data_IF_696629203257
#
_entry.id   IF_696629203257
#
_cell.length_a   1.000
_cell.length_b   1.000
_cell.length_c   1.000
_cell.angle_alpha   90.00
_cell.angle_beta   90.00
_cell.angle_gamma   90.00
#
_symmetry.space_group_name_H-M   'P 1'
#
loop_
_entity.id
_entity.type
_entity.pdbx_description
1 polymer ?
#
# COMPACT_ATOMS: atom_id res chain seq x y z
N UNK A 1 26.53 -43.30 0.70
CA UNK A 1 25.08 -42.56 0.91
C UNK A 1 24.75 -41.82 2.21
N UNK A 2 25.00 -40.30 1.61
CA UNK A 2 25.04 -39.32 2.59
C UNK A 2 23.34 -38.74 2.70
N UNK A 3 22.56 -39.16 4.06
CA UNK A 3 21.24 -38.13 4.07
C UNK A 3 21.57 -37.03 4.27
N UNK A 4 21.33 -36.72 2.97
CA UNK A 4 21.22 -34.95 2.84
C UNK A 4 20.76 -34.38 4.00
N UNK A 5 21.35 -33.01 4.46
CA UNK A 5 20.86 -32.28 5.13
C UNK A 5 19.71 -31.27 4.42
N UNK A 6 18.09 -31.84 4.53
CA UNK A 6 16.85 -31.51 3.75
C UNK A 6 17.43 -29.93 5.08
N UNK A 7 17.79 -28.95 4.72
CA UNK A 7 17.54 -27.52 5.20
C UNK A 7 15.85 -27.43 5.48
N UNK A 8 15.16 -28.10 6.62
CA UNK A 8 13.67 -27.50 6.80
C UNK A 8 13.76 -26.28 6.45
N UNK A 9 12.82 -25.47 5.08
CA UNK A 9 12.06 -24.61 4.16
C UNK A 9 11.40 -23.70 5.30
N UNK A 10 11.70 -22.52 5.72
CA UNK A 10 11.03 -21.67 6.88
C UNK A 10 9.51 -21.40 6.27
N UNK A 11 8.85 -22.07 7.35
CA UNK A 11 7.62 -21.79 7.78
C UNK A 11 6.92 -20.67 7.14
N UNK A 12 7.33 -19.63 7.55
CA UNK A 12 7.65 -18.11 7.27
C UNK A 12 7.95 -17.62 5.48
N UNK A 13 8.90 -18.39 5.23
CA UNK A 13 8.25 -18.12 3.70
C UNK A 13 7.14 -19.11 2.76
N UNK A 14 7.18 -19.96 3.62
CA UNK A 14 5.98 -20.44 3.43
C UNK A 14 4.64 -19.75 3.16
N UNK A 15 4.46 -19.53 4.51
CA UNK A 15 3.35 -18.85 4.87
C UNK A 15 3.58 -17.11 3.87
N UNK A 16 4.43 -16.40 3.78
CA UNK A 16 4.24 -15.18 3.20
C UNK A 16 4.32 -15.33 1.78
N UNK A 17 4.42 -16.84 0.35
CA UNK A 17 4.21 -17.01 -0.47
C UNK A 17 2.72 -17.56 -1.17
N UNK A 18 2.01 -18.16 0.66
CA UNK A 18 0.81 -18.72 0.11
C UNK A 18 -0.32 -17.94 0.91
N UNK A 19 0.05 -17.01 1.78
CA UNK A 19 -1.05 -16.62 2.43
C UNK A 19 -2.35 -15.89 1.37
N UNK A 20 -1.95 -15.37 0.68
CA UNK A 20 -3.08 -15.32 -0.15
C UNK A 20 -3.89 -15.69 -0.92
N UNK A 21 -3.43 -17.39 -0.87
CA UNK A 21 -4.05 -18.33 -1.36
C UNK A 21 -5.46 -18.94 -0.71
N UNK A 22 -4.91 -18.45 0.87
CA UNK A 22 -5.51 -19.38 2.02
C UNK A 22 -6.23 -18.16 2.49
N UNK A 23 -7.50 -17.47 2.35
CA UNK A 23 -7.97 -16.31 2.95
C UNK A 23 -9.41 -16.81 3.16
N UNK A 24 -10.19 -16.55 4.21
CA UNK A 24 -11.63 -16.77 4.44
C UNK A 24 -11.54 -18.08 4.69
N UNK A 25 -12.46 -18.63 3.75
CA UNK A 25 -12.98 -20.66 4.06
C UNK A 25 -11.91 -21.35 3.84
N UNK A 26 -11.22 -20.69 3.02
CA UNK A 26 -10.12 -21.21 2.35
C UNK A 26 -8.70 -21.83 3.81
N UNK A 27 -8.60 -20.87 4.34
CA UNK A 27 -7.96 -21.15 5.43
C UNK A 27 -8.01 -21.60 6.67
N UNK A 28 -9.62 -22.42 6.95
CA UNK A 28 -10.06 -23.28 7.01
C UNK A 28 -9.74 -24.80 6.79
N UNK A 29 -9.06 -25.16 5.26
CA UNK A 29 -8.58 -26.34 5.02
C UNK A 29 -8.05 -26.82 5.79
N UNK A 30 -8.49 -28.50 6.24
CA UNK A 30 -7.44 -29.26 7.25
C UNK A 30 -7.69 -30.78 6.17
N UNK A 31 -7.07 -30.71 5.25
CA UNK A 31 -7.50 -31.46 4.34
C UNK A 31 -6.66 -31.35 3.36
N UNK A 32 -5.42 -32.65 3.00
CA UNK A 32 -4.16 -32.44 2.01
C UNK A 32 -4.68 -31.96 0.81
N UNK A 33 -6.11 -33.17 -0.02
CA UNK A 33 -7.04 -32.52 -1.52
C UNK A 33 -6.68 -31.30 -1.99
N UNK A 34 -8.03 -30.77 -0.86
CA UNK A 34 -8.30 -29.04 -0.75
C UNK A 34 -7.11 -27.98 -1.35
N UNK A 35 -6.03 -28.32 -0.24
CA UNK A 35 -4.79 -27.82 -0.07
C UNK A 35 -3.67 -27.51 -1.26
N UNK A 36 -3.75 -29.16 -2.06
CA UNK A 36 -3.64 -29.26 -3.20
C UNK A 36 -3.66 -28.46 -4.19
N UNK A 37 -5.01 -28.87 -4.58
CA UNK A 37 -5.97 -28.14 -5.38
C UNK A 37 -5.88 -26.49 -5.48
N UNK A 38 -5.75 -25.83 -4.11
CA UNK A 38 -6.08 -24.36 -3.94
C UNK A 38 -4.76 -23.75 -4.48
N UNK A 39 -3.58 -24.63 -4.23
CA UNK A 39 -2.12 -24.51 -4.40
C UNK A 39 -1.92 -24.46 -6.05
N UNK A 40 -2.00 -25.43 -6.65
CA UNK A 40 -2.03 -25.55 -8.24
C UNK A 40 -2.59 -24.65 -8.96
N UNK A 41 -3.97 -24.20 -8.56
CA UNK A 41 -5.04 -23.52 -9.33
C UNK A 41 -3.87 -21.84 -9.08
N UNK A 42 -3.36 -21.70 -8.40
CA UNK A 42 -2.39 -20.70 -8.01
C UNK A 42 -1.03 -20.60 -8.55
N UNK A 43 -0.50 -21.13 -9.21
CA UNK A 43 0.76 -21.37 -9.91
C UNK A 43 0.73 -20.86 -11.02
N UNK A 44 0.69 -19.17 -10.95
CA UNK A 44 1.05 -18.14 -11.97
C UNK A 44 2.48 -18.12 -12.04
N UNK A 45 2.63 -17.69 -13.40
CA UNK A 45 3.96 -17.63 -14.21
C UNK A 45 4.85 -16.35 -13.50
N UNK A 46 6.06 -16.60 -12.77
CA UNK A 46 6.13 -15.50 -11.61
C UNK A 46 6.26 -15.81 -9.59
N UNK A 47 4.81 -16.15 -10.02
CA UNK A 47 4.44 -16.27 -8.22
C UNK A 47 5.32 -16.71 -7.56
N UNK A 48 5.69 -16.29 -6.39
CA UNK A 48 6.60 -16.84 -5.14
C UNK A 48 6.40 -18.25 -5.01
N UNK A 49 5.29 -18.76 -4.78
CA UNK A 49 4.73 -20.04 -4.51
C UNK A 49 5.38 -20.90 -5.82
N UNK A 50 4.97 -21.12 -7.38
CA UNK A 50 5.96 -21.17 -8.38
C UNK A 50 7.12 -21.58 -8.17
N UNK A 51 8.15 -20.51 -7.50
CA UNK A 51 9.43 -20.23 -7.31
C UNK A 51 9.63 -21.69 -6.42
N UNK A 52 8.84 -21.32 -5.13
CA UNK A 52 9.22 -22.15 -4.34
C UNK A 52 9.24 -24.05 -4.36
N UNK A 53 7.66 -24.19 -5.74
CA UNK A 53 7.66 -25.62 -5.73
C UNK A 53 8.61 -25.97 -6.60
N UNK A 54 9.18 -25.03 -7.94
CA UNK A 54 10.03 -25.72 -8.79
C UNK A 54 11.43 -25.64 -8.12
N UNK A 55 11.67 -24.61 -7.04
CA UNK A 55 12.79 -25.02 -5.91
C UNK A 55 12.88 -26.35 -5.03
N UNK A 56 11.98 -26.37 -4.56
CA UNK A 56 11.91 -27.52 -3.26
C UNK A 56 11.07 -28.54 -3.62
N UNK A 57 10.55 -28.70 -4.86
CA UNK A 57 9.02 -29.53 -5.41
C UNK A 57 7.86 -29.15 -4.07
N UNK A 58 6.66 -29.84 -5.01
CA UNK A 58 5.61 -29.66 -4.55
C UNK A 58 5.02 -29.88 -3.33
N UNK A 59 5.65 -31.40 -2.88
CA UNK A 59 4.76 -32.26 -1.46
C UNK A 59 5.93 -31.65 -0.64
N UNK A 60 6.56 -31.11 -0.46
CA UNK A 60 7.87 -30.50 0.58
C UNK A 60 7.09 -29.20 0.94
N UNK A 61 6.23 -28.51 0.00
CA UNK A 61 5.60 -27.10 0.68
C UNK A 61 4.12 -28.00 0.94
N UNK A 62 3.66 -28.82 0.82
CA UNK A 62 1.92 -29.15 0.84
C UNK A 62 1.79 -28.87 1.95
N UNK A 63 2.65 -30.13 2.80
CA UNK A 63 2.83 -30.67 4.13
C UNK A 63 3.10 -29.57 5.30
N UNK A 64 4.03 -28.45 5.19
CA UNK A 64 3.95 -27.67 5.90
C UNK A 64 2.92 -26.20 5.77
N UNK A 65 1.92 -26.29 4.65
CA UNK A 65 0.96 -25.35 4.47
C UNK A 65 0.05 -26.29 4.83
N UNK A 66 -0.18 -27.50 5.30
CA UNK A 66 -1.31 -28.03 5.77
C UNK A 66 -1.08 -28.25 7.39
N UNK A 67 -0.11 -27.79 7.77
CA UNK A 67 0.85 -28.02 9.15
C UNK A 67 -0.19 -26.50 9.66
N UNK A 68 0.80 -25.79 9.01
CA UNK A 68 0.16 -24.23 9.50
C UNK A 68 -0.67 -24.30 9.26
N UNK A 69 -2.10 -24.39 8.20
CA UNK A 69 -3.60 -24.57 8.46
C UNK A 69 -4.57 -24.85 9.40
N UNK A 70 -3.61 -26.03 9.81
CA UNK A 70 -4.02 -26.89 11.39
C UNK A 70 -3.79 -26.04 12.38
N UNK A 71 -2.69 -25.60 12.42
CA UNK A 71 -2.38 -24.56 13.10
C UNK A 71 -3.49 -23.26 13.61
N UNK A 72 -4.30 -23.07 12.70
CA UNK A 72 -5.21 -21.94 12.38
C UNK A 72 -4.31 -20.43 11.98
N UNK A 73 -2.87 -20.66 11.82
CA UNK A 73 -2.07 -19.54 11.27
C UNK A 73 -3.08 -18.47 10.40
N UNK A 74 -3.49 -19.39 9.00
CA UNK A 74 -4.36 -18.69 7.90
C UNK A 74 -5.74 -17.58 8.37
N UNK A 75 -6.27 -18.09 9.50
CA UNK A 75 -7.31 -17.75 9.99
C UNK A 75 -7.58 -16.57 10.32
N UNK A 76 -6.65 -15.90 10.77
CA UNK A 76 -6.17 -14.85 11.94
C UNK A 76 -4.68 -14.62 11.47
N UNK A 77 -4.80 -12.92 11.50
CA UNK A 77 -3.21 -12.63 11.52
C UNK A 77 -2.66 -12.34 12.70
N UNK A 78 -3.66 -12.15 13.95
CA UNK A 78 -2.78 -12.16 15.50
C UNK A 78 -2.62 -13.32 15.58
N UNK A 79 -2.96 -14.74 15.25
CA UNK A 79 -2.21 -16.04 15.24
C UNK A 79 -0.90 -16.23 14.69
N UNK A 80 -1.07 -15.29 13.09
CA UNK A 80 -0.11 -15.43 12.34
C UNK A 80 1.40 -14.23 13.07
N UNK A 81 1.16 -13.76 13.54
CA UNK A 81 1.68 -12.35 14.13
C UNK A 81 2.32 -12.88 15.20
N UNK A 82 1.87 -14.08 15.95
CA UNK A 82 2.42 -14.84 17.57
C UNK A 82 3.45 -15.55 17.16
N UNK A 83 3.24 -16.39 15.74
CA UNK A 83 4.16 -17.40 15.18
C UNK A 83 5.27 -16.90 14.00
N UNK A 84 5.05 -15.76 13.69
CA UNK A 84 6.03 -15.03 13.12
C UNK A 84 6.52 -13.40 13.32
N UNK A 85 6.82 -13.00 14.35
CA UNK A 85 6.67 -11.62 14.91
C UNK A 85 7.57 -10.56 14.14
N UNK A 86 8.73 -11.38 13.53
CA UNK A 86 9.07 -10.34 12.74
C UNK A 86 8.69 -9.82 11.26
N UNK A 87 7.69 -10.97 10.70
CA UNK A 87 7.17 -10.29 9.63
C UNK A 87 5.64 -9.26 9.76
N UNK A 88 5.49 -8.74 10.99
CA UNK A 88 4.58 -8.22 11.29
C UNK A 88 4.74 -6.92 12.12
N UNK A 89 5.92 -6.58 12.75
CA UNK A 89 6.73 -5.54 13.53
C UNK A 89 6.73 -4.44 12.46
N UNK A 90 5.99 -3.52 12.71
CA UNK A 90 6.73 -2.17 12.23
C UNK A 90 7.90 -1.24 12.78
N UNK A 91 8.63 -0.63 11.80
CA UNK A 91 9.09 0.06 12.63
C UNK A 91 8.36 1.47 13.42
N UNK A 92 9.11 1.77 14.38
CA UNK A 92 8.44 3.22 15.40
C UNK A 92 7.92 4.48 14.35
N UNK A 93 8.96 4.58 12.84
CA UNK A 93 8.58 6.04 11.75
C UNK A 93 7.16 5.53 11.73
N UNK A 94 6.96 4.10 11.18
CA UNK A 94 5.64 3.43 10.05
C UNK A 94 4.55 3.30 11.25
N UNK A 95 4.46 3.70 12.63
CA UNK A 95 3.71 3.66 13.51
C UNK A 95 2.99 5.02 13.71
N UNK A 96 3.93 5.69 13.58
CA UNK A 96 3.78 7.16 13.78
C UNK A 96 3.76 7.82 12.29
N UNK A 97 3.69 7.34 11.49
CA UNK A 97 3.27 8.05 10.17
C UNK A 97 2.03 7.42 10.12
N UNK A 98 1.54 6.28 10.64
CA UNK A 98 0.14 5.71 10.24
C UNK A 98 -0.83 6.64 11.39
N UNK A 99 -0.13 6.69 12.49
CA UNK A 99 -1.31 7.38 13.56
C UNK A 99 -1.76 9.07 13.01
N UNK A 100 -0.59 9.62 12.57
CA UNK A 100 -0.87 10.87 11.86
C UNK A 100 -1.93 11.01 10.54
N UNK A 101 -2.18 9.81 9.80
CA UNK A 101 -2.65 9.63 8.80
C UNK A 101 -4.25 9.34 9.22
N UNK A 102 -4.44 8.21 10.22
CA UNK A 102 -5.51 8.15 10.88
C UNK A 102 -6.39 9.43 11.52
N UNK A 103 -5.24 10.36 12.63
CA UNK A 103 -5.46 10.95 12.63
C UNK A 103 -6.33 12.34 12.13
N UNK A 104 -5.52 12.36 11.03
CA UNK A 104 -5.76 13.55 10.30
C UNK A 104 -7.02 13.24 8.85
N UNK A 105 -7.40 11.73 9.26
CA UNK A 105 -8.59 11.66 8.14
C UNK A 105 -9.99 11.60 9.22
N UNK A 106 -9.38 11.25 10.70
CA UNK A 106 -10.23 11.56 11.50
C UNK A 106 -11.08 12.80 11.90
N UNK A 107 -10.42 13.83 12.07
CA UNK A 107 -10.23 15.29 11.65
C UNK A 107 -10.69 15.83 10.60
N UNK A 108 -10.54 15.37 8.82
CA UNK A 108 -11.34 16.09 8.13
C UNK A 108 -13.23 15.26 7.82
N UNK A 109 -12.92 14.37 7.89
CA UNK A 109 -14.31 13.46 8.50
C UNK A 109 -14.90 14.08 9.36
N UNK A 110 -14.45 14.52 10.34
CA UNK A 110 -14.96 15.56 11.49
C UNK A 110 -15.67 16.76 11.09
N UNK A 111 -14.62 17.53 10.38
CA UNK A 111 -14.91 18.65 9.53
C UNK A 111 -16.02 19.01 8.47
N UNK A 112 -16.23 17.95 7.83
CA UNK A 112 -17.01 17.24 6.69
C UNK A 112 -18.69 16.83 7.85
N UNK A 113 -18.67 16.73 8.76
CA UNK A 113 -19.89 16.38 9.76
C UNK A 113 -20.33 17.88 10.06
N UNK A 114 -19.21 18.42 10.59
CA UNK A 114 -19.51 19.76 10.66
C UNK A 114 -20.22 20.90 10.22
N UNK A 115 -19.80 20.93 9.04
CA UNK A 115 -20.15 21.71 7.89
C UNK A 115 -21.61 21.24 7.59
N UNK A 116 -21.95 20.12 7.52
CA UNK A 116 -23.11 19.49 7.34
C UNK A 116 -24.18 19.40 8.26
N UNK A 117 -23.84 19.53 9.85
CA UNK A 117 -24.52 20.37 11.14
C UNK A 117 -25.01 22.01 10.95
N UNK A 118 -23.77 23.24 10.49
CA UNK A 118 -23.97 23.79 10.41
C UNK A 118 -25.08 24.67 9.32
N UNK A 119 -24.82 23.98 8.13
CA UNK A 119 -25.55 23.92 7.00
C UNK A 119 -27.05 23.67 7.27
N UNK A 120 -27.75 22.04 8.21
CA UNK A 120 -28.91 21.92 8.19
C UNK A 120 -29.37 22.92 9.44
N UNK A 121 -28.58 23.79 10.70
CA UNK A 121 -29.49 24.51 11.27
C UNK A 121 -29.28 25.74 10.77
N UNK A 122 -28.81 26.58 9.91
CA UNK A 122 -28.68 27.47 8.56
C UNK A 122 -30.34 27.35 8.07
N UNK A 123 -30.93 26.09 7.39
CA UNK A 123 -32.01 26.14 6.64
C UNK A 123 -32.98 26.18 7.82
N UNK A 124 -32.91 25.98 9.00
CA UNK A 124 -34.26 25.93 10.17
C UNK A 124 -34.70 27.27 10.07
N UNK A 125 -33.56 28.50 9.86
CA UNK A 125 -34.13 29.65 10.56
C UNK A 125 -34.12 30.62 9.12
N UNK A 126 -34.24 30.12 8.11
CA UNK A 126 -34.54 30.71 6.85
C UNK A 126 -35.32 30.25 6.04
N UNK A 127 -36.47 30.91 5.50
CA UNK A 127 -37.25 30.34 4.51
C UNK A 127 -36.34 30.10 3.35
N UNK A 128 -37.39 28.72 2.53
CA UNK A 128 -36.31 27.81 1.02
C UNK A 128 -36.16 29.04 0.27
N UNK A 129 -35.41 28.76 -0.67
CA UNK A 129 -34.62 28.54 -1.69
C UNK A 129 -34.12 27.73 -2.73
N UNK A 130 -34.70 26.31 -2.58
CA UNK A 130 -34.14 25.24 -3.27
C UNK A 130 -34.10 25.46 -4.46
N UNK A 131 -32.93 25.89 -5.12
CA UNK A 131 -32.06 25.52 -6.67
C UNK A 131 -30.51 25.71 -6.47
N UNK A 132 -30.21 24.13 -6.57
CA UNK A 132 -28.41 23.90 -7.02
C UNK A 132 -27.85 23.65 -5.79
N UNK A 133 -28.01 22.79 -4.92
CA UNK A 133 -26.98 21.85 -4.26
C UNK A 133 -27.61 20.34 -4.58
N UNK A 134 -27.38 20.30 -5.54
CA UNK A 134 -27.26 18.57 -6.12
C UNK A 134 -25.93 18.23 -6.84
N UNK A 135 -25.43 17.20 -5.91
CA UNK A 135 -24.11 16.71 -6.86
C UNK A 135 -23.17 17.76 -6.80
N UNK A 136 -22.16 18.26 -5.84
CA UNK A 136 -21.30 18.15 -6.32
C UNK A 136 -20.05 18.00 -5.20
N UNK A 137 -20.61 16.61 -4.23
CA UNK A 137 -19.26 16.77 -2.88
C UNK A 137 -19.13 15.07 -2.90
N UNK A 138 -19.78 14.64 -3.84
CA UNK A 138 -19.88 12.91 -3.37
C UNK A 138 -18.91 11.98 -4.64
N UNK A 139 -18.04 12.79 -5.48
CA UNK A 139 -17.42 12.07 -6.74
C UNK A 139 -16.04 12.09 -6.56
N UNK A 140 -15.82 12.99 -5.25
CA UNK A 140 -14.18 13.00 -4.95
C UNK A 140 -13.48 11.78 -4.02
N UNK A 141 -14.57 11.48 -3.52
CA UNK A 141 -13.86 10.40 -2.61
C UNK A 141 -13.90 8.89 -3.11
N UNK A 142 -14.51 8.82 -4.14
CA UNK A 142 -14.93 7.25 -4.60
C UNK A 142 -13.70 7.01 -5.70
N UNK A 143 -12.88 8.10 -5.95
CA UNK A 143 -12.01 7.86 -7.49
C UNK A 143 -10.34 7.58 -6.95
N UNK A 144 -10.17 7.93 -5.62
CA UNK A 144 -8.70 7.79 -4.89
C UNK A 144 -8.18 6.20 -5.23
N UNK A 145 -8.94 5.02 -6.23
CA UNK A 145 -8.44 4.08 -6.44
C UNK A 145 -8.69 3.75 -8.11
N UNK A 146 -8.44 4.60 -8.84
CA UNK A 146 -7.98 4.60 -9.81
C UNK A 146 -6.68 5.43 -10.13
N UNK A 147 -5.32 5.17 -10.17
CA UNK A 147 -4.23 5.39 -10.81
C UNK A 147 -3.78 7.20 -10.34
N UNK A 148 -3.27 7.17 -9.63
CA UNK A 148 -2.58 8.46 -9.98
C UNK A 148 -1.23 7.69 -9.34
N UNK A 149 -0.27 8.22 -11.01
CA UNK A 149 0.77 7.76 -11.45
C UNK A 149 1.74 7.75 -10.31
N UNK A 150 2.28 7.19 -9.49
CA UNK A 150 4.05 7.12 -8.66
C UNK A 150 4.14 7.91 -7.83
N UNK A 151 3.80 6.76 -6.61
CA UNK A 151 4.53 7.28 -5.18
C UNK A 151 3.36 6.96 -3.95
N UNK A 152 3.79 6.96 -3.18
CA UNK A 152 3.00 6.29 -2.25
C UNK A 152 1.25 5.77 -1.91
N UNK A 153 1.58 4.37 -2.08
CA UNK A 153 0.47 3.53 -1.80
C UNK A 153 0.34 3.20 -0.20
N UNK A 154 -0.18 4.43 0.39
CA UNK A 154 -0.79 4.16 1.45
C UNK A 154 -1.89 3.38 1.82
N UNK A 155 -1.97 2.19 2.65
CA UNK A 155 -3.11 1.64 3.36
C UNK A 155 -3.75 2.46 4.11
N UNK A 156 -3.11 3.15 4.69
CA UNK A 156 -4.10 3.96 6.19
C UNK A 156 -4.41 5.45 5.21
N UNK A 157 -5.87 5.74 5.98
CA UNK A 157 -6.32 4.75 7.58
C UNK A 157 -7.26 3.63 7.04
N UNK A 158 -7.83 3.07 8.22
CA UNK A 158 -8.12 1.63 7.78
C UNK A 158 -9.90 2.13 8.03
N UNK A 159 -10.46 1.67 7.20
CA UNK A 159 -11.99 1.73 6.74
C UNK A 159 -12.86 0.45 6.43
N UNK A 160 -14.18 -0.12 7.10
CA UNK A 160 -14.80 -0.58 6.49
C UNK A 160 -15.51 -0.94 5.01
N UNK A 161 -15.41 -1.48 4.47
CA UNK A 161 -16.09 -1.85 2.93
C UNK A 161 -17.50 -0.66 3.44
N UNK A 162 -17.70 0.20 2.61
CA UNK A 162 -18.63 1.10 2.76
C UNK A 162 -20.05 0.67 3.02
N UNK A 163 -20.44 -0.54 2.14
CA UNK A 163 -21.92 -1.30 2.43
C UNK A 163 -22.00 -1.99 4.06
N UNK A 164 -20.89 -2.26 4.79
CA UNK A 164 -21.11 -2.56 5.78
C UNK A 164 -21.04 -1.55 6.62
N UNK A 165 -20.02 -0.53 6.20
CA UNK A 165 -20.35 0.45 7.08
C UNK A 165 -21.32 1.29 6.91
N UNK A 166 -22.32 1.45 6.25
CA UNK A 166 -23.10 2.03 6.02
C UNK A 166 -24.30 1.60 7.09
N UNK A 167 -24.53 0.05 6.57
CA UNK A 167 -25.54 -1.13 7.43
C UNK A 167 -25.15 -0.69 9.29
N UNK A 168 -24.07 -0.45 9.16
CA UNK A 168 -23.75 -0.43 10.97
C UNK A 168 -24.17 0.32 11.18
N UNK A 169 -24.02 1.95 10.61
CA UNK A 169 -24.03 3.21 11.33
C UNK A 169 -25.53 3.21 11.32
N UNK A 170 -26.62 2.93 10.18
CA UNK A 170 -28.01 2.75 10.01
C UNK A 170 -28.79 1.64 11.55
N UNK A 171 -28.22 0.79 11.55
CA UNK A 171 -28.54 -0.40 12.91
C UNK A 171 -28.47 0.27 14.26
N UNK A 172 -26.76 0.68 13.73
CA UNK A 172 -26.77 1.77 15.16
C UNK A 172 -27.80 3.17 15.93
N UNK A 173 -27.91 3.79 14.73
CA UNK A 173 -29.12 4.48 14.58
C UNK A 173 -30.39 4.25 15.55
N UNK A 174 -31.05 3.12 14.40
CA UNK A 174 -32.13 2.29 14.64
C UNK A 174 -32.17 2.38 16.41
N UNK A 175 -31.26 1.23 16.47
CA UNK A 175 -30.87 0.76 17.71
C UNK A 175 -31.00 1.68 18.96
N UNK A 176 -30.60 2.99 18.96
CA UNK A 176 -30.71 3.79 19.91
C UNK A 176 -31.81 4.83 19.96
N UNK A 177 -32.61 5.00 18.40
CA UNK A 177 -33.53 5.67 18.32
C UNK A 177 -34.60 5.07 19.48
N UNK A 178 -34.68 3.52 19.25
CA UNK A 178 -35.79 2.17 20.11
C UNK A 178 -35.27 2.68 21.52
N UNK A 179 -34.30 2.59 21.79
CA UNK A 179 -33.52 2.83 23.07
C UNK A 179 -34.16 3.80 23.86
N UNK A 180 -34.07 5.35 22.90
CA UNK A 180 -34.29 6.91 23.41
C UNK A 180 -36.49 6.67 23.63
N UNK A 181 -36.96 5.75 22.51
CA UNK A 181 -38.22 5.63 23.21
C UNK A 181 -38.63 4.82 23.55
N UNK A 182 -38.32 3.61 24.39
CA UNK A 182 -38.56 2.59 25.37
C UNK A 182 -38.11 3.55 26.86
N UNK A 183 -37.18 4.47 27.06
CA UNK A 183 -36.58 5.42 27.78
C UNK A 183 -37.63 6.04 27.82
N UNK A 184 -38.24 7.06 26.93
CA UNK A 184 -39.01 8.18 26.91
C UNK A 184 -40.28 7.81 27.16
N UNK A 185 -41.29 6.53 26.89
CA UNK A 185 -42.49 5.88 27.63
C UNK A 185 -42.80 5.71 28.93
N UNK A 186 -41.06 5.27 29.20
CA UNK A 186 -41.05 5.09 30.87
C UNK A 186 -41.07 6.18 31.28
N UNK A 187 -40.17 7.29 31.49
CA UNK A 187 -39.73 8.27 32.15
C UNK A 187 -40.21 9.40 32.01
N UNK A 188 -40.43 9.84 30.61
CA UNK A 188 -41.05 11.03 29.84
C UNK A 188 -42.68 10.96 29.20
N UNK A 189 -43.02 10.25 29.77
CA UNK A 189 -44.60 10.37 28.76
C UNK A 189 -45.53 11.64 28.85
N UNK A 190 -45.66 12.44 29.39
CA UNK A 190 -46.28 13.89 28.95
C UNK A 190 -45.37 14.98 27.85
N UNK A 191 -44.35 14.45 27.70
CA UNK A 191 -42.99 15.08 26.59
C UNK A 191 -43.82 13.83 25.73
N UNK A 192 -43.85 12.95 25.36
CA UNK A 192 -44.16 12.12 23.98
C UNK A 192 -45.55 12.47 23.69
N UNK A 193 -46.29 12.22 24.37
CA UNK A 193 -47.70 12.65 24.54
C UNK A 193 -47.99 14.09 23.58
N UNK A 194 -47.01 15.34 24.36
CA UNK A 194 -46.98 16.95 23.93
C UNK A 194 -46.61 16.88 22.71
N UNK A 195 -45.74 16.26 22.54
CA UNK A 195 -44.76 16.09 20.90
C UNK A 195 -45.36 15.09 20.34
N UNK A 196 -46.44 14.71 20.24
CA UNK A 196 -47.00 13.39 19.49
C UNK A 196 -46.16 12.24 18.82
N UNK A 197 -45.10 11.94 19.99
CA UNK A 197 -43.99 11.06 19.60
C UNK A 197 -45.22 9.22 19.87
N UNK A 198 -45.28 9.00 18.96
CA UNK A 198 -46.59 7.38 19.29
C UNK A 198 -45.36 6.05 18.97
N UNK A 199 -44.33 6.54 18.03
CA UNK A 199 -43.47 5.26 17.74
C UNK A 199 -41.86 5.98 17.51
N UNK A 200 -40.81 4.59 17.85
CA UNK A 200 -39.54 5.06 17.15
C UNK A 200 -39.04 5.85 16.05
N UNK A 201 -40.23 5.71 15.19
CA UNK A 201 -39.24 6.20 13.78
C UNK A 201 -40.30 7.75 13.98
N UNK A 202 -40.76 8.50 14.92
CA UNK A 202 -41.01 9.19 15.09
C UNK A 202 -40.52 10.60 15.45
N UNK A 203 -39.14 9.73 16.16
CA UNK A 203 -38.45 10.72 16.77
C UNK A 203 -37.37 10.46 15.99
N UNK A 204 -36.44 11.57 15.49
CA UNK A 204 -34.92 11.30 15.13
C UNK A 204 -34.29 11.46 16.41
N UNK A 205 -32.69 10.97 16.30
CA UNK A 205 -31.69 10.89 17.57
C UNK A 205 -31.05 12.07 17.61
N UNK A 206 -30.87 13.44 16.84
CA UNK A 206 -30.47 14.46 17.32
C UNK A 206 -31.65 15.16 17.99
N UNK A 207 -32.85 14.51 17.67
CA UNK A 207 -34.02 15.46 18.40
C UNK A 207 -34.18 14.68 19.99
N UNK A 208 -33.58 13.83 20.14
CA UNK A 208 -33.41 13.45 21.47
C UNK A 208 -32.16 13.62 21.94
N UNK A 209 -31.19 13.95 21.43
CA UNK A 209 -29.64 14.48 21.62
C UNK A 209 -30.24 16.25 22.33
N UNK A 210 -30.98 16.82 22.06
CA UNK A 210 -31.94 17.87 21.54
C UNK A 210 -32.40 18.20 23.48
N UNK A 211 -33.11 16.90 23.31
CA UNK A 211 -33.76 17.10 24.49
C UNK A 211 -33.43 16.80 25.84
N UNK A 212 -32.43 16.02 25.80
CA UNK A 212 -31.27 15.31 26.80
C UNK A 212 -30.69 16.37 27.33
N UNK A 213 -29.99 17.86 26.13
CA UNK A 213 -29.52 18.52 26.72
C UNK A 213 -30.30 19.94 27.00
N UNK A 214 -31.33 19.78 27.14
CA UNK A 214 -31.97 20.92 27.72
C UNK A 214 -31.90 21.00 29.38
N UNK A 215 -31.61 21.55 29.88
CA UNK A 215 -31.50 21.79 31.18
C UNK A 215 -33.10 21.69 31.89
N UNK A 216 -32.92 20.84 33.03
CA UNK A 216 -34.37 19.99 33.92
C UNK A 216 -35.06 19.02 32.96
N UNK A 217 -35.04 18.85 32.22
CA UNK A 217 -35.47 18.28 31.37
C UNK A 217 -35.68 16.35 31.72
N UNK A 218 -34.24 15.84 32.45
CA UNK A 218 -34.15 15.11 32.80
C UNK A 218 -33.52 14.68 34.12
N UNK A 219 -33.91 15.84 34.75
CA UNK A 219 -34.12 16.25 36.67
C UNK A 219 -34.71 14.87 37.11
N UNK A 220 -34.37 14.21 38.29
CA UNK A 220 -34.95 13.50 38.90
C UNK A 220 -34.96 11.96 37.83
N UNK A 221 -34.63 11.82 36.89
CA UNK A 221 -35.02 10.95 35.48
C UNK A 221 -33.86 10.28 35.37
N UNK A 222 -32.78 10.56 35.26
CA UNK A 222 -31.37 9.97 35.27
C UNK A 222 -30.38 10.52 36.38
N UNK A 223 -29.66 9.61 36.97
CA UNK A 223 -28.78 9.70 37.85
C UNK A 223 -27.70 10.42 37.44
N UNK A 224 -27.54 10.57 36.55
CA UNK A 224 -26.00 11.58 35.93
C UNK A 224 -26.50 12.57 34.83
N UNK A 225 -26.09 13.49 34.82
CA UNK A 225 -25.96 14.34 33.61
C UNK A 225 -25.82 13.79 32.19
N UNK A 226 -25.62 13.58 31.18
CA UNK A 226 -25.00 13.63 30.11
C UNK A 226 -23.82 14.35 30.10
N UNK A 227 -22.83 13.95 29.37
CA UNK A 227 -22.02 15.31 28.64
C UNK A 227 -22.13 15.62 27.56
N UNK A 228 -22.34 16.99 27.27
CA UNK A 228 -21.91 17.37 25.92
C UNK A 228 -21.57 17.02 24.54
N UNK A 229 -20.61 16.65 25.09
CA UNK A 229 -19.62 15.69 24.24
C UNK A 229 -20.45 14.09 23.56
N UNK A 230 -20.80 13.81 24.24
CA UNK A 230 -22.15 11.88 24.33
C UNK A 230 -23.25 12.67 23.34
N UNK A 231 -23.69 13.92 23.63
CA UNK A 231 -24.93 13.77 22.96
C UNK A 231 -24.77 14.80 21.72
N UNK A 232 -23.34 15.49 21.18
CA UNK A 232 -23.18 15.66 20.11
C UNK A 232 -22.64 14.56 19.31
N UNK A 233 -22.36 13.36 19.84
CA UNK A 233 -21.51 12.35 19.24
C UNK A 233 -22.88 11.64 18.66
N UNK A 234 -23.98 11.54 20.03
CA UNK A 234 -25.13 10.61 19.09
C UNK A 234 -25.51 11.49 17.95
N UNK A 235 -25.92 12.78 18.05
CA UNK A 235 -26.22 13.45 16.93
C UNK A 235 -25.46 13.59 15.71
N UNK A 236 -24.38 13.37 16.07
CA UNK A 236 -23.43 12.59 14.96
C UNK A 236 -24.08 11.36 14.45
N UNK A 237 -24.17 10.38 14.89
CA UNK A 237 -24.38 9.07 14.36
C UNK A 237 -25.38 8.94 13.59
N UNK A 238 -26.56 10.01 13.93
CA UNK A 238 -27.93 9.85 12.68
C UNK A 238 -27.30 11.12 11.70
N UNK A 239 -26.29 12.01 11.73
CA UNK A 239 -26.06 12.46 10.94
C UNK A 239 -24.82 11.75 9.58
N UNK A 240 -24.23 11.12 10.17
CA UNK A 240 -23.25 9.78 9.52
C UNK A 240 -24.01 8.81 8.83
N UNK A 241 -24.71 8.48 9.63
CA UNK A 241 -25.99 7.74 8.87
C UNK A 241 -27.02 8.07 7.61
N UNK A 242 -27.31 9.02 7.83
CA UNK A 242 -28.33 9.34 6.97
C UNK A 242 -27.18 10.02 5.71
N UNK A 243 -26.85 11.03 5.81
CA UNK A 243 -25.39 11.53 4.60
C UNK A 243 -24.50 10.73 4.53
N UNK A 244 -24.18 8.85 4.84
CA UNK A 244 -24.01 8.39 4.35
C UNK A 244 -22.48 8.79 4.29
N UNK A 245 -21.71 9.25 5.39
CA UNK A 245 -20.29 9.92 5.75
C UNK A 245 -19.38 8.59 5.93
N UNK A 246 -18.69 8.79 5.16
CA UNK A 246 -17.50 8.15 5.23
C UNK A 246 -16.69 8.23 7.01
N UNK A 247 -16.62 7.13 7.56
CA UNK A 247 -16.04 7.09 8.78
C UNK A 247 -15.02 6.27 8.67
N UNK A 248 -13.65 6.50 9.49
CA UNK A 248 -12.44 5.55 10.05
C UNK A 248 -12.60 4.61 11.16
N UNK A 249 -12.03 3.56 11.15
CA UNK A 249 -12.38 2.54 12.70
C UNK A 249 -12.37 3.40 14.18
N UNK A 250 -11.53 4.36 13.72
CA UNK A 250 -11.18 5.50 15.22
C UNK A 250 -12.82 5.85 15.50
N UNK A 251 -13.06 6.50 14.17
CA UNK A 251 -14.64 7.35 14.10
C UNK A 251 -15.97 6.14 14.92
N UNK A 252 -15.90 5.41 14.09
CA UNK A 252 -17.03 3.99 14.28
C UNK A 252 -16.54 3.73 15.56
N UNK A 253 -15.45 3.26 15.94
CA UNK A 253 -15.11 2.54 17.62
C UNK A 253 -15.96 3.53 18.24
N UNK A 254 -15.04 4.95 18.44
CA UNK A 254 -15.94 6.24 18.96
C UNK A 254 -17.49 6.14 19.32
N UNK A 255 -18.32 6.20 18.35
CA UNK A 255 -19.85 6.04 18.08
C UNK A 255 -20.13 4.49 18.56
N UNK A 256 -19.78 3.87 18.56
CA UNK A 256 -20.05 2.42 19.04
C UNK A 256 -20.13 2.89 21.04
N UNK A 257 -18.83 3.48 21.37
CA UNK A 257 -18.74 3.46 22.35
C UNK A 257 -19.50 4.24 23.25
N UNK A 258 -19.47 5.71 22.77
CA UNK A 258 -20.65 6.66 23.06
C UNK A 258 -22.05 5.98 22.63
N UNK A 259 -22.49 4.90 22.20
CA UNK A 259 -23.56 4.45 21.96
C UNK A 259 -24.46 3.50 23.10
N UNK A 260 -23.00 2.94 23.32
CA UNK A 260 -23.20 2.10 24.56
C UNK A 260 -23.48 2.56 25.41
N UNK A 261 -22.50 3.36 26.35
CA UNK A 261 -22.55 4.48 27.02
C UNK A 261 -24.17 5.43 27.01
N UNK A 262 -24.59 5.98 26.24
CA UNK A 262 -25.78 6.34 25.93
C UNK A 262 -26.94 5.24 26.71
N UNK A 263 -27.19 3.94 26.11
CA UNK A 263 -28.21 3.18 26.60
C UNK A 263 -27.88 2.32 28.11
N UNK A 264 -26.51 2.98 28.55
CA UNK A 264 -26.18 2.37 30.00
C UNK A 264 -26.98 3.06 30.93
N UNK A 265 -27.15 4.49 29.98
CA UNK A 265 -27.03 5.64 30.92
C UNK A 265 -28.85 6.08 30.85
N UNK A 266 -29.43 5.43 29.87
CA UNK A 266 -30.82 5.26 29.55
C UNK A 266 -31.55 4.20 30.56
N UNK A 267 -30.67 3.37 31.01
CA UNK A 267 -31.22 1.96 32.03
C UNK A 267 -31.26 0.97 31.22
N UNK A 268 -31.23 0.83 29.88
CA UNK A 268 -31.32 -0.59 29.00
C UNK A 268 -30.46 -0.75 28.93
N UNK A 269 -30.45 -2.49 29.41
CA UNK A 269 -29.72 -3.64 29.74
C UNK A 269 -29.11 -4.15 28.51
N UNK A 270 -30.93 -4.23 27.79
CA UNK A 270 -31.08 -5.23 26.24
C UNK A 270 -30.36 -4.48 25.32
N UNK A 271 -30.88 -3.05 25.06
CA UNK A 271 -29.83 -2.28 23.98
C UNK A 271 -28.44 -2.34 24.33
N UNK A 272 -27.92 -1.72 25.14
CA UNK A 272 -26.59 -1.50 26.19
C UNK A 272 -25.56 -3.01 25.37
N UNK A 273 -26.33 -4.19 25.99
CA UNK A 273 -25.69 -5.33 25.40
C UNK A 273 -25.58 -5.59 24.22
N UNK A 274 -27.26 -5.29 23.36
CA UNK A 274 -26.39 -5.36 21.98
C UNK A 274 -26.04 -4.64 21.49
N UNK A 275 -25.59 -3.34 21.64
CA UNK A 275 -24.26 -2.92 21.42
C UNK A 275 -22.85 -2.86 21.55
N UNK A 276 -23.13 -3.56 22.89
CA UNK A 276 -21.35 -4.30 23.26
C UNK A 276 -21.17 -5.11 22.73
N UNK A 277 -21.91 -5.99 22.03
CA UNK A 277 -22.03 -7.19 21.22
C UNK A 277 -21.37 -6.46 19.81
N UNK A 278 -21.93 -5.71 18.78
CA UNK A 278 -21.75 -4.82 18.12
C UNK A 278 -20.50 -4.56 18.00
N UNK A 279 -20.01 -3.57 19.27
CA UNK A 279 -18.89 -2.99 19.29
C UNK A 279 -17.81 -3.93 19.65
N UNK A 280 -17.88 -4.99 20.00
CA UNK A 280 -16.79 -6.38 20.22
C UNK A 280 -16.72 -6.91 18.70
N UNK A 281 -17.55 -7.30 18.02
CA UNK A 281 -17.26 -8.12 16.83
C UNK A 281 -16.68 -6.79 15.75
N UNK A 282 -17.21 -5.53 15.96
CA UNK A 282 -16.44 -4.51 15.13
C UNK A 282 -14.89 -4.12 15.58
N UNK A 283 -14.59 -4.38 16.95
CA UNK A 283 -13.15 -3.97 17.38
C UNK A 283 -12.29 -5.27 17.11
N UNK A 284 -13.01 -6.42 16.70
CA UNK A 284 -12.14 -7.56 16.24
C UNK A 284 -12.00 -7.82 15.03
N UNK A 285 -13.09 -7.29 14.11
CA UNK A 285 -12.64 -6.98 12.83
C UNK A 285 -11.78 -5.59 12.12
N UNK A 286 -11.80 -4.68 13.28
CA UNK A 286 -10.78 -3.21 12.86
C UNK A 286 -9.73 -3.80 13.22
N UNK A 287 -8.90 -4.25 14.27
CA UNK A 287 -8.14 -5.14 14.89
C UNK A 287 -6.99 -5.98 13.91
N UNK A 288 -8.25 -7.11 13.13
CA UNK A 288 -7.66 -8.24 11.95
C UNK A 288 -7.02 -7.58 10.56
N UNK A 289 -8.06 -6.18 10.23
CA UNK A 289 -7.90 -5.37 8.89
C UNK A 289 -6.89 -4.64 9.05
N UNK A 290 -6.15 -4.05 10.45
CA UNK A 290 -5.13 -3.31 10.91
C UNK A 290 -3.69 -3.87 10.67
N UNK A 291 -3.90 -4.85 11.20
CA UNK A 291 -2.48 -6.09 11.30
C UNK A 291 -2.54 -6.30 9.86
N UNK A 292 -3.76 -6.73 8.79
CA UNK A 292 -3.96 -7.33 7.79
C UNK A 292 -2.54 -6.27 6.83
N UNK A 293 -3.57 -4.92 6.67
CA UNK A 293 -2.70 -4.03 5.85
C UNK A 293 -1.53 -3.53 6.45
N UNK A 294 -1.12 -3.63 7.62
CA UNK A 294 0.15 -3.00 8.01
C UNK A 294 1.04 -4.31 7.62
N UNK A 295 0.70 -5.26 7.32
CA UNK A 295 1.60 -6.56 7.20
C UNK A 295 1.94 -6.84 5.43
N UNK A 296 0.59 -6.20 4.85
CA UNK A 296 0.76 -5.83 3.40
C UNK A 296 1.44 -4.90 3.24
N UNK A 297 1.34 -3.60 3.98
CA UNK A 297 2.70 -2.27 3.96
C UNK A 297 3.50 -2.64 3.58
N UNK A 298 4.43 -3.49 4.59
CA UNK A 298 5.39 -3.77 5.37
C UNK A 298 6.18 -4.67 3.93
N UNK A 299 5.65 -5.25 3.05
CA UNK A 299 5.79 -6.44 2.08
C UNK A 299 5.80 -5.52 1.05
N UNK A 300 4.93 -4.27 1.00
CA UNK A 300 5.09 -3.48 -0.41
C UNK A 300 6.70 -2.38 0.24
N UNK A 301 6.76 -2.19 1.40
CA UNK A 301 8.07 -1.40 1.42
C UNK A 301 9.68 -2.34 1.15
N UNK A 302 8.96 -3.57 1.47
CA UNK A 302 10.41 -4.45 1.48
C UNK A 302 10.54 -4.34 -0.18
N UNK A 303 9.27 -5.52 -0.84
CA UNK A 303 9.89 -5.28 -2.58
C UNK A 303 10.14 -4.10 -2.74
N UNK A 304 10.11 -2.58 -2.39
CA UNK A 304 10.25 -1.42 -3.23
C UNK A 304 11.79 -1.10 -2.63
N UNK A 305 11.99 -1.61 -1.55
CA UNK A 305 14.18 -1.55 -1.39
C UNK A 305 14.29 -2.64 -2.10
N UNK A 306 13.69 -3.86 -2.46
CA UNK A 306 14.59 -5.08 -3.43
C UNK A 306 14.42 -4.57 -4.69
N UNK A 307 13.40 -3.48 -5.42
CA UNK A 307 13.33 -3.18 -6.31
C UNK A 307 14.56 -2.21 -6.49
N UNK A 308 14.52 -0.93 -5.64
CA UNK A 308 15.52 0.02 -6.00
C UNK A 308 17.44 -0.26 -5.81
N UNK A 309 17.53 -1.28 -5.00
CA UNK A 309 18.99 -2.20 -4.68
C UNK A 309 19.09 -2.79 -6.18
N UNK A 310 18.11 -3.17 -7.08
CA UNK A 310 17.97 -3.97 -8.31
C UNK A 310 18.25 -3.04 -9.09
N UNK A 311 17.81 -2.00 -9.41
CA UNK A 311 17.93 -0.39 -10.16
C UNK A 311 19.59 -0.08 -9.86
N UNK A 312 19.96 0.36 -9.06
CA UNK A 312 21.53 0.84 -8.05
C UNK A 312 22.32 -0.17 -9.04
N UNK A 313 22.15 -1.49 -8.55
CA UNK A 313 22.63 -2.81 -9.79
C UNK A 313 23.08 -2.50 -11.24
N UNK A 314 21.69 -2.48 -11.59
CA UNK A 314 21.62 -2.02 -12.91
C UNK A 314 22.43 -0.79 -13.29
N UNK A 315 21.89 0.35 -12.99
CA UNK A 315 22.78 1.74 -13.24
C UNK A 315 24.29 1.55 -13.06
N UNK A 316 24.74 0.96 -12.13
CA UNK A 316 26.07 0.70 -11.81
C UNK A 316 26.92 0.03 -12.97
N UNK A 317 26.47 -0.85 -13.58
CA UNK A 317 26.31 -2.02 -14.66
C UNK A 317 26.78 -0.89 -16.03
N UNK A 318 25.35 -0.30 -16.16
CA UNK A 318 25.66 0.51 -17.50
C UNK A 318 26.38 1.80 -17.43
N UNK A 319 27.30 2.46 -15.69
CA UNK A 319 27.79 3.38 -16.00
C UNK A 319 29.16 2.71 -16.28
N UNK A 320 29.57 1.30 -16.17
CA UNK A 320 30.48 0.43 -16.30
C UNK A 320 30.94 0.24 -18.00
N UNK A 321 29.55 -0.09 -18.54
CA UNK A 321 29.69 -0.22 -19.98
C UNK A 321 29.70 0.78 -20.66
N UNK A 322 28.96 1.90 -20.21
CA UNK A 322 29.31 3.46 -21.25
C UNK A 322 30.74 3.53 -20.58
N UNK A 323 31.67 3.27 -19.68
CA UNK A 323 33.30 4.07 -19.40
C UNK A 323 33.84 3.06 -20.00
N UNK A 324 33.78 1.76 -20.22
CA UNK A 324 34.34 0.99 -21.37
C UNK A 324 34.68 1.01 -22.69
N UNK A 325 33.03 1.70 -22.95
CA UNK A 325 33.12 2.20 -24.48
C UNK A 325 33.73 3.80 -25.19
N UNK A 326 33.53 4.35 -23.84
CA UNK A 326 34.27 5.55 -23.99
C UNK A 326 35.75 5.33 -23.84
N UNK A 327 36.08 4.36 -23.06
CA UNK A 327 37.69 4.44 -23.17
C UNK A 327 38.35 4.03 -24.52
N UNK A 328 37.54 2.86 -25.22
CA UNK A 328 37.51 2.26 -26.14
C UNK A 328 37.90 3.17 -27.34
N UNK A 329 36.66 4.19 -27.84
CA UNK A 329 36.68 5.03 -28.43
C UNK A 329 37.65 6.17 -28.27
N UNK A 330 38.04 6.62 -27.60
CA UNK A 330 39.01 7.33 -26.98
C UNK A 330 41.09 6.59 -27.93
N UNK A 331 41.22 5.41 -27.83
CA UNK A 331 42.05 4.63 -28.09
C UNK A 331 42.24 5.02 -29.46
N UNK A 332 41.13 4.33 -30.18
CA UNK A 332 40.34 4.44 -31.65
C UNK A 332 40.88 5.92 -32.61
N UNK A 333 40.52 7.31 -31.35
CA UNK A 333 40.73 8.23 -32.27
C UNK A 333 42.22 8.68 -31.80
N UNK A 334 43.29 8.39 -30.94
CA UNK A 334 44.54 8.35 -30.71
C UNK A 334 45.12 7.77 -32.01
N UNK A 335 44.69 6.73 -32.11
CA UNK A 335 45.63 5.90 -33.21
C UNK A 335 45.26 6.68 -34.60
N UNK A 336 44.04 6.80 -34.76
CA UNK A 336 43.41 7.94 -36.05
C UNK A 336 44.22 8.77 -36.05
N UNK A 337 44.75 9.79 -35.06
CA UNK A 337 45.50 11.09 -34.87
C UNK A 337 46.36 10.68 -34.81
N UNK A 338 47.37 9.52 -34.91
CA UNK A 338 48.76 9.33 -35.13
C UNK A 338 49.26 9.17 -36.42
N UNK A 339 48.36 8.57 -36.95
CA UNK A 339 48.28 8.21 -38.35
C UNK A 339 48.22 9.28 -39.14
N UNK A 340 46.98 10.25 -39.29
CA UNK A 340 46.99 11.53 -39.50
C UNK A 340 48.25 12.53 -39.74
N UNK A 341 48.40 12.25 -38.17
CA UNK A 341 50.08 13.20 -38.13
C UNK A 341 51.18 12.93 -38.90
N UNK A 342 51.26 11.18 -38.89
CA UNK A 342 52.53 10.58 -39.48
C UNK A 342 52.44 11.17 -40.77
N UNK A 343 51.29 11.05 -41.60
CA UNK A 343 50.41 11.42 -42.87
C UNK A 343 51.53 13.04 -43.02
N UNK A 344 50.90 14.04 -42.31
CA UNK A 344 51.12 15.00 -42.40
C UNK A 344 52.41 15.85 -42.44
N UNK A 345 53.47 14.96 -41.69
CA UNK A 345 54.36 15.25 -41.18
C UNK A 345 55.80 15.09 -42.94
N UNK A 346 55.09 13.60 -43.49
CA UNK A 346 55.65 13.18 -44.26
C UNK A 346 55.17 14.07 -45.80
N UNK A 347 53.99 15.03 -45.79
CA UNK A 347 53.95 15.91 -46.51
C UNK A 347 54.99 17.35 -46.38
N UNK A 348 55.14 17.47 -45.28
CA UNK A 348 55.80 19.33 -44.81
C UNK A 348 57.19 18.57 -45.04
N UNK A 349 58.05 17.21 -44.96
CA UNK A 349 59.52 17.03 -45.53
C UNK A 349 59.22 16.51 -47.37
N UNK A 350 58.21 16.36 -47.54
CA UNK A 350 57.82 16.33 -48.96
C UNK A 350 58.13 17.84 -49.51
N UNK A 351 57.81 18.67 -49.28
CA UNK A 351 57.84 20.45 -48.99
C UNK A 351 59.31 20.88 -48.98
N UNK A 352 60.05 20.50 -48.09
CA UNK A 352 61.38 20.27 -48.03
C UNK A 352 62.25 19.90 -49.04
N UNK A 353 61.94 18.92 -49.25
CA UNK A 353 62.98 18.27 -50.55
C UNK A 353 62.83 18.90 -51.89
N UNK A 354 61.34 19.22 -51.86
CA UNK A 354 61.27 20.02 -53.37
C UNK A 354 61.92 21.35 -53.39
N UNK A 355 61.66 22.10 -52.45
CA UNK A 355 62.96 23.25 -52.52
C UNK A 355 64.60 23.33 -52.45
N UNK A 356 65.12 22.01 -52.02
CA UNK A 356 66.43 21.51 -52.59
C UNK A 356 66.86 20.84 -53.52
N UNK A 357 66.07 20.50 -54.12
CA UNK A 357 66.11 19.49 -55.75
C UNK A 357 66.28 20.19 -56.69
N UNK A 358 65.94 21.66 -56.93
CA UNK A 358 65.58 22.47 -58.07
C UNK A 358 66.73 23.24 -58.17
N UNK A 359 68.08 23.25 -57.86
CA UNK A 359 69.24 23.36 -58.04
C UNK A 359 70.18 22.45 -58.43
N UNK A 360 70.75 22.02 -60.03
CA UNK A 360 71.25 21.60 -60.77
C UNK A 360 71.26 20.03 -61.20
N UNK A 361 70.40 20.14 -62.54
CA UNK A 361 71.12 19.79 -63.85
C UNK A 361 72.20 18.49 -64.11
N UNK A 362 71.18 17.93 -65.11
CA UNK A 362 71.56 17.09 -66.15
C UNK A 362 72.82 16.04 -66.13
N UNK A 363 72.45 14.69 -66.95
CA UNK A 363 73.36 13.98 -68.37
C UNK A 363 73.97 12.99 -67.89
N UNK A 364 72.85 11.92 -68.73
CA UNK A 364 73.38 10.85 -69.67
C UNK A 364 73.81 9.54 -69.19
N UNK A 365 72.52 8.52 -69.60
CA UNK A 365 73.36 6.93 -70.65
C UNK A 365 74.57 5.95 -69.07
N UNK A 366 74.34 5.16 -69.23
CA UNK A 366 75.16 4.01 -69.27
C UNK A 366 74.81 2.74 -68.19
N UNK A 367 74.43 1.40 -69.25
CA UNK A 367 74.02 0.50 -68.86
C UNK A 367 74.72 -0.63 -68.19
N UNK A 368 74.21 -1.57 -67.17
CA UNK A 368 74.62 -2.67 -66.88
C UNK A 368 73.75 -2.92 -65.56
N UNK A 369 73.81 -3.98 -65.57
CA UNK A 369 72.45 -5.27 -64.56
C UNK A 369 73.58 -5.62 -63.79
N UNK A 370 73.21 -6.18 -62.49
CA UNK A 370 73.73 -7.34 -61.64
C UNK A 370 72.46 -7.53 -60.38
N UNK A 371 71.97 -8.64 -59.85
CA UNK A 371 71.60 -9.35 -58.90
C UNK A 371 72.29 -9.22 -57.98
N UNK A 372 71.55 -8.56 -56.69
CA UNK A 372 72.21 -9.43 -55.16
C UNK A 372 70.67 -9.07 -54.23
N UNK A 373 70.22 -10.11 -53.75
CA UNK A 373 69.40 -10.51 -52.46
C UNK A 373 69.82 -10.17 -51.12
N UNK A 374 69.06 -9.79 -50.26
CA UNK A 374 69.20 -9.68 -49.02
C UNK A 374 68.63 -8.22 -48.41
N UNK A 375 68.07 -7.78 -47.50
CA UNK A 375 67.55 -8.59 -46.03
C UNK A 375 66.51 -8.05 -45.61
N UNK A 376 66.32 -8.39 -44.85
CA UNK A 376 64.85 -8.98 -43.60
C UNK A 376 64.56 -7.33 -43.20
N UNK A 377 63.35 -6.72 -42.81
CA UNK A 377 63.19 -6.00 -41.62
C UNK A 377 61.55 -6.55 -41.83
N UNK A 378 61.48 -8.06 -41.03
CA UNK A 378 60.21 -7.73 -40.70
C UNK A 378 60.18 -7.20 -39.29
N UNK A 379 58.75 -6.70 -39.51
CA UNK A 379 58.67 -5.72 -38.52
C UNK A 379 57.03 -6.40 -38.01
N UNK A 380 57.09 -7.55 -37.42
CA UNK A 380 56.00 -7.90 -36.64
C UNK A 380 55.62 -6.84 -35.44
N UNK A 381 54.66 -5.98 -35.72
CA UNK A 381 53.48 -5.49 -35.04
C UNK A 381 52.71 -6.80 -34.82
N UNK A 382 52.82 -7.64 -34.01
CA UNK A 382 51.90 -8.32 -33.36
C UNK A 382 51.14 -7.74 -32.01
N UNK A 383 50.61 -6.85 -32.07
CA UNK A 383 49.72 -6.28 -30.84
C UNK A 383 48.78 -7.27 -30.58
N UNK A 384 49.18 -8.07 -29.39
CA UNK A 384 48.33 -9.00 -28.65
C UNK A 384 47.34 -7.74 -28.00
N UNK A 385 46.79 -7.51 -28.81
CA UNK A 385 45.40 -7.10 -28.18
C UNK A 385 44.44 -8.17 -27.15
N UNK A 386 44.66 -8.17 -25.87
CA UNK A 386 44.00 -8.56 -25.07
C UNK A 386 42.51 -8.17 -24.99
N UNK A 387 41.42 -8.76 -26.11
CA UNK A 387 40.19 -8.66 -26.08
C UNK A 387 39.80 -8.79 -25.13
N UNK A 388 39.43 -7.55 -23.90
CA UNK A 388 38.04 -7.50 -22.88
C UNK A 388 37.11 -8.70 -23.37
N UNK A 389 37.49 -10.10 -23.00
CA UNK A 389 36.25 -10.89 -22.96
C UNK A 389 35.00 -10.88 -23.77
N UNK A 390 35.14 -10.85 -25.28
CA UNK A 390 33.70 -11.09 -26.10
C UNK A 390 32.50 -11.99 -25.32
N UNK A 391 32.56 -12.25 -24.44
CA UNK A 391 31.57 -13.11 -23.95
C UNK A 391 30.20 -12.66 -23.04
N UNK A 392 29.86 -11.29 -23.57
CA UNK A 392 29.00 -10.51 -22.45
C UNK A 392 28.20 -10.17 -23.72
N UNK A 393 27.02 -10.82 -24.20
CA UNK A 393 25.75 -10.05 -25.07
C UNK A 393 24.93 -11.72 -24.87
N UNK A 394 23.93 -11.86 -24.31
CA UNK A 394 23.19 -12.79 -24.18
C UNK A 394 22.29 -13.06 -25.74
#
# INVERSE_FOLDING_TARGET
MDPAVIAELDDQIIYQATKDIFIGQKAKFRKLGPVKKSIGSHLRKGSLVQQLVTQYGADAIHQPVLKLLSDRVYESTSIASERFPDLFEPSTAQTAARSLLEAEATRSEQAALEGIIQTQWASSQGTLDCTGITTMALDDINNNITESETGDLSLFPVYLPFPIEHMLMEKLQKTLELACFDFGTRALPDIMRKRGWECPESVELNRWAELFGREGSMRGKIDKDLPKELLRSIASIRHTAVHRLRTNSAGLERFLTDAERLAGILGDTVYAKAISHLRSDAQSAFMELTQNKQFIQLQLEHSQEEIAKKRAELDQEEQEVLRCIAKEDEKYRMLAGDRLQNALERMEDKKIAVDREDAVFDGINGIETNIFYADDSDVDYADQFEDCDETWIP
#
